data_IF_333227500614
#
_entry.id   IF_333227500614
#
_cell.length_a   1.000
_cell.length_b   1.000
_cell.length_c   1.000
_cell.angle_alpha   90.00
_cell.angle_beta   90.00
_cell.angle_gamma   90.00
#
_symmetry.space_group_name_H-M   'P 1'
#
loop_
_entity.id
_entity.type
_entity.pdbx_description
1 polymer ?
#
# COMPACT_ATOMS: atom_id res chain seq x y z
N UNK A 1 -25.57 8.99 23.66
CA UNK A 1 -25.73 9.16 22.29
C UNK A 1 -27.20 8.44 21.92
N UNK A 2 -26.80 7.08 21.89
CA UNK A 2 -27.63 5.72 21.30
C UNK A 2 -29.29 6.53 21.63
N UNK A 3 -29.37 6.51 22.42
CA UNK A 3 -30.61 6.64 23.12
C UNK A 3 -31.18 8.30 21.92
N UNK A 4 -30.79 9.15 21.98
CA UNK A 4 -31.04 10.42 21.42
C UNK A 4 -31.43 10.02 19.81
N UNK A 5 -30.18 9.20 19.12
CA UNK A 5 -30.47 8.64 18.00
C UNK A 5 -31.52 7.77 17.92
N UNK A 6 -31.89 6.85 18.43
CA UNK A 6 -33.20 6.11 18.76
C UNK A 6 -34.42 6.71 18.35
N UNK A 7 -34.50 7.92 19.64
CA UNK A 7 -35.68 8.71 19.85
C UNK A 7 -35.35 9.25 17.93
N UNK A 8 -34.87 10.22 18.04
CA UNK A 8 -34.93 10.63 16.50
C UNK A 8 -35.56 9.45 15.19
N UNK A 9 -34.14 8.50 15.66
CA UNK A 9 -34.88 7.43 14.21
C UNK A 9 -36.32 7.08 14.87
N UNK A 10 -36.79 6.74 15.62
CA UNK A 10 -38.40 6.42 15.53
C UNK A 10 -39.18 7.45 15.09
N UNK A 11 -39.28 8.90 15.54
CA UNK A 11 -40.23 9.86 15.42
C UNK A 11 -39.77 9.99 13.70
N UNK A 12 -38.95 9.65 12.96
CA UNK A 12 -38.31 9.79 11.61
C UNK A 12 -39.49 8.61 10.63
N UNK A 13 -39.31 7.44 11.18
CA UNK A 13 -39.99 6.21 10.95
C UNK A 13 -41.67 6.05 11.23
N UNK A 14 -42.05 6.95 12.58
CA UNK A 14 -43.48 7.32 12.50
C UNK A 14 -43.64 8.75 11.55
N UNK A 15 -43.31 9.28 11.11
CA UNK A 15 -43.46 10.66 9.84
C UNK A 15 -43.45 9.85 8.66
N UNK A 16 -42.70 8.80 8.59
CA UNK A 16 -43.05 7.97 7.24
C UNK A 16 -43.71 7.36 6.77
N UNK A 17 -44.51 6.45 8.24
CA UNK A 17 -45.38 5.93 7.98
C UNK A 17 -46.64 6.48 7.78
N UNK A 18 -47.35 8.21 8.54
CA UNK A 18 -48.12 8.66 7.96
C UNK A 18 -47.93 9.57 6.07
N UNK A 19 -46.49 9.26 5.61
CA UNK A 19 -46.60 9.36 4.68
C UNK A 19 -46.90 8.06 3.47
N UNK A 20 -47.57 7.18 4.17
CA UNK A 20 -47.55 5.97 3.27
C UNK A 20 -46.33 5.54 3.00
N UNK A 21 -45.11 5.76 3.51
CA UNK A 21 -43.67 5.12 2.92
C UNK A 21 -43.33 3.73 3.86
N UNK A 22 -43.43 2.33 3.27
CA UNK A 22 -43.47 1.33 3.62
C UNK A 22 -42.04 1.40 4.50
N UNK A 23 -42.77 1.22 6.06
CA UNK A 23 -41.11 0.96 7.53
C UNK A 23 -41.64 -0.34 8.16
N UNK A 24 -40.64 -0.76 8.84
CA UNK A 24 -40.61 -1.85 9.72
C UNK A 24 -41.70 -1.67 10.91
N UNK A 25 -42.71 -2.52 10.80
CA UNK A 25 -44.01 -2.39 12.60
C UNK A 25 -42.73 -2.62 13.19
N UNK A 26 -42.07 -4.17 13.16
CA UNK A 26 -41.26 -5.01 14.26
C UNK A 26 -40.28 -3.57 14.48
N UNK A 27 -39.58 -3.06 13.62
CA UNK A 27 -38.41 -2.25 14.30
C UNK A 27 -38.91 -0.54 14.82
N UNK A 28 -40.15 -0.22 14.57
CA UNK A 28 -41.35 0.95 15.17
C UNK A 28 -41.04 -0.09 16.68
N UNK A 29 -41.87 -0.91 17.12
CA UNK A 29 -42.10 -1.47 18.04
C UNK A 29 -41.06 -1.74 19.17
N UNK A 30 -40.20 -2.09 18.27
CA UNK A 30 -38.71 -2.12 19.13
C UNK A 30 -38.41 -0.91 19.55
N UNK A 31 -38.31 0.36 18.99
CA UNK A 31 -37.85 1.12 19.30
C UNK A 31 -38.78 2.21 20.22
N UNK A 32 -40.08 2.19 20.67
CA UNK A 32 -41.16 2.42 21.17
C UNK A 32 -40.53 1.77 22.39
N UNK A 33 -40.67 0.37 22.52
CA UNK A 33 -40.01 0.09 23.83
C UNK A 33 -38.67 0.72 24.47
N UNK A 34 -37.35 0.45 23.43
CA UNK A 34 -36.33 1.34 23.74
C UNK A 34 -36.09 2.46 24.17
N UNK A 35 -37.12 3.05 23.73
CA UNK A 35 -37.05 4.97 24.10
C UNK A 35 -37.71 5.37 24.86
N UNK A 36 -38.89 4.38 25.46
CA UNK A 36 -39.67 4.18 26.94
C UNK A 36 -41.24 5.54 26.24
N UNK A 37 -41.39 5.58 24.35
CA UNK A 37 -41.94 6.69 23.79
C UNK A 37 -43.37 5.84 23.68
N UNK A 38 -43.60 4.99 24.46
CA UNK A 38 -44.77 4.39 23.81
C UNK A 38 -46.37 4.89 23.07
N UNK A 39 -46.36 6.47 23.58
CA UNK A 39 -47.16 7.52 23.50
C UNK A 39 -46.92 8.12 21.67
N UNK A 40 -45.79 7.80 21.23
CA UNK A 40 -45.39 8.86 20.20
C UNK A 40 -46.18 8.51 19.01
N UNK A 41 -46.81 6.83 18.65
CA UNK A 41 -47.48 6.29 17.97
C UNK A 41 -49.04 6.75 17.86
N UNK A 42 -49.61 7.06 19.15
CA UNK A 42 -50.54 8.13 19.14
C UNK A 42 -50.70 9.67 18.07
N UNK A 43 -49.65 10.10 17.70
CA UNK A 43 -49.70 11.34 17.56
C UNK A 43 -49.85 11.90 16.21
N UNK A 44 -50.22 12.94 15.97
CA UNK A 44 -50.15 13.76 14.61
C UNK A 44 -49.09 13.93 13.93
N UNK A 45 -49.17 13.85 12.52
CA UNK A 45 -48.21 13.88 11.48
C UNK A 45 -47.23 15.20 12.02
N UNK A 46 -48.12 16.44 12.09
CA UNK A 46 -47.79 18.08 12.98
C UNK A 46 -46.50 17.50 14.10
N UNK A 47 -47.32 16.94 15.00
CA UNK A 47 -46.86 16.73 16.36
C UNK A 47 -45.68 15.83 16.04
N UNK A 48 -45.62 14.87 15.24
CA UNK A 48 -44.28 14.30 14.99
C UNK A 48 -43.27 15.14 14.52
N UNK A 49 -43.71 16.01 13.75
CA UNK A 49 -42.42 16.66 13.09
C UNK A 49 -41.71 17.81 14.11
N UNK A 50 -42.66 18.14 14.95
CA UNK A 50 -42.31 19.17 15.48
C UNK A 50 -41.74 18.39 16.86
N UNK A 51 -41.70 17.48 17.48
CA UNK A 51 -41.14 16.71 18.40
C UNK A 51 -39.97 16.15 17.49
N UNK A 52 -39.66 15.86 16.43
CA UNK A 52 -39.04 15.45 15.74
C UNK A 52 -37.66 16.47 15.79
N UNK A 53 -37.82 18.23 15.29
CA UNK A 53 -37.36 19.43 15.30
C UNK A 53 -36.94 19.48 16.76
N UNK A 54 -37.24 19.77 17.75
CA UNK A 54 -36.59 20.02 19.17
C UNK A 54 -35.34 19.09 19.17
N UNK A 55 -36.05 17.65 19.44
CA UNK A 55 -35.09 16.94 19.41
C UNK A 55 -33.80 16.71 18.70
N UNK A 56 -33.90 17.41 17.38
CA UNK A 56 -32.27 17.28 16.55
C UNK A 56 -31.66 18.58 17.13
N UNK A 57 -32.58 19.22 17.56
CA UNK A 57 -31.89 20.68 17.89
C UNK A 57 -31.08 20.69 18.56
N UNK A 58 -31.66 19.75 20.10
CA UNK A 58 -31.05 19.43 20.87
C UNK A 58 -29.90 18.40 20.74
N UNK A 59 -30.04 17.68 19.37
CA UNK A 59 -28.92 16.19 19.64
C UNK A 59 -27.79 17.32 18.86
N UNK A 60 -27.93 18.58 18.08
CA UNK A 60 -27.08 19.55 17.52
C UNK A 60 -26.20 19.77 18.07
N UNK A 61 -26.82 21.00 19.63
CA UNK A 61 -26.54 21.53 20.36
C UNK A 61 -25.06 20.75 21.05
N UNK A 62 -25.83 19.51 21.86
CA UNK A 62 -25.31 18.66 22.44
C UNK A 62 -23.58 17.68 21.46
N UNK A 63 -24.23 17.33 20.24
CA UNK A 63 -23.08 17.24 19.51
C UNK A 63 -21.91 17.86 19.18
N UNK A 64 -22.18 19.46 19.20
CA UNK A 64 -21.15 20.46 18.88
C UNK A 64 -20.53 20.64 20.14
N UNK A 65 -20.95 20.30 21.55
CA UNK A 65 -19.80 20.35 22.24
C UNK A 65 -19.35 19.36 23.20
N UNK A 66 -20.36 18.26 22.45
CA UNK A 66 -19.66 16.76 23.43
C UNK A 66 -18.90 15.69 22.26
N UNK A 67 -19.05 16.25 20.77
CA UNK A 67 -18.87 15.62 19.96
C UNK A 67 -17.84 14.66 20.33
N UNK A 68 -16.42 14.89 20.90
CA UNK A 68 -15.02 14.42 21.47
C UNK A 68 -15.42 13.22 21.81
N UNK A 69 -16.04 13.80 23.68
CA UNK A 69 -16.26 12.43 24.21
C UNK A 69 -17.24 11.63 23.80
N UNK A 70 -18.46 11.68 23.21
CA UNK A 70 -18.90 10.64 23.06
C UNK A 70 -18.34 9.67 22.04
N UNK A 71 -17.68 10.38 20.99
CA UNK A 71 -16.79 9.40 20.02
C UNK A 71 -15.72 8.50 21.22
N UNK A 72 -15.38 8.81 21.88
CA UNK A 72 -14.33 8.33 22.96
C UNK A 72 -15.22 7.34 23.76
N UNK A 73 -16.57 7.74 24.26
CA UNK A 73 -17.23 6.55 25.02
C UNK A 73 -18.16 5.48 24.44
N UNK A 74 -18.22 6.18 23.01
CA UNK A 74 -18.62 5.19 21.77
C UNK A 74 -17.55 3.80 21.57
N UNK A 75 -16.24 4.33 21.25
CA UNK A 75 -14.97 3.60 21.12
C UNK A 75 -14.83 2.82 22.19
N UNK A 76 -14.85 2.92 23.63
CA UNK A 76 -14.72 2.62 24.90
C UNK A 76 -15.78 1.27 25.30
N UNK A 77 -16.98 1.57 24.53
CA UNK A 77 -18.53 0.92 25.02
C UNK A 77 -17.64 -0.19 23.96
N UNK A 78 -17.49 -0.03 22.81
CA UNK A 78 -17.10 -0.79 21.34
C UNK A 78 -15.89 -1.81 21.78
N UNK A 79 -14.96 -1.23 22.27
CA UNK A 79 -13.16 -2.07 22.92
C UNK A 79 -14.40 -3.10 23.78
N UNK A 80 -14.82 -3.07 24.59
CA UNK A 80 -15.16 -3.54 26.24
C UNK A 80 -16.38 -4.84 25.34
N UNK A 81 -17.26 -4.24 24.89
CA UNK A 81 -17.92 -5.12 23.66
C UNK A 81 -17.28 -6.25 22.75
N UNK A 82 -16.11 -6.04 21.97
CA UNK A 82 -15.29 -6.52 21.79
C UNK A 82 -14.35 -7.10 22.41
N UNK A 83 -14.10 -6.87 23.73
CA UNK A 83 -13.29 -8.02 24.57
C UNK A 83 -14.19 -9.16 25.06
N UNK A 84 -15.36 -8.78 25.35
CA UNK A 84 -16.45 -9.91 25.97
C UNK A 84 -16.93 -10.75 24.33
N UNK A 85 -16.62 -10.75 23.63
CA UNK A 85 -16.45 -11.63 22.15
C UNK A 85 -16.14 -12.93 22.29
N UNK A 86 -16.18 -14.10 22.39
CA UNK A 86 -15.35 -15.30 22.25
C UNK A 86 -14.50 -15.00 20.90
N UNK A 87 -13.40 -15.84 21.32
CA UNK A 87 -12.22 -16.08 20.35
C UNK A 87 -12.96 -16.60 19.12
N UNK A 88 -12.60 -16.46 17.83
CA UNK A 88 -13.40 -16.39 16.52
C UNK A 88 -14.71 -15.60 15.83
N UNK A 89 -14.83 -15.01 16.34
CA UNK A 89 -15.94 -14.20 16.16
C UNK A 89 -15.31 -12.87 14.46
N UNK A 90 -15.19 -13.18 13.85
CA UNK A 90 -14.83 -12.77 12.71
C UNK A 90 -15.79 -11.13 12.36
N UNK A 91 -16.89 -10.82 12.83
CA UNK A 91 -17.77 -9.54 12.99
C UNK A 91 -16.55 -8.36 14.12
N UNK A 92 -16.69 -9.21 15.26
CA UNK A 92 -15.57 -8.98 16.20
C UNK A 92 -14.45 -8.83 16.13
N UNK A 93 -13.52 -9.68 15.79
CA UNK A 93 -12.09 -8.90 14.58
C UNK A 93 -11.74 -7.76 14.32
N UNK A 94 -13.30 -7.92 12.94
CA UNK A 94 -13.34 -7.00 11.76
C UNK A 94 -13.31 -5.48 12.58
N UNK A 95 -14.05 -5.61 13.66
CA UNK A 95 -14.60 -4.42 14.33
C UNK A 95 -12.82 -3.46 15.45
N UNK A 96 -12.48 -4.57 15.67
CA UNK A 96 -11.23 -4.31 16.52
C UNK A 96 -9.93 -3.57 15.14
N UNK A 97 -9.90 -4.30 14.63
CA UNK A 97 -8.89 -3.48 13.53
C UNK A 97 -9.66 -2.32 12.71
N UNK A 98 -10.43 -2.12 12.78
CA UNK A 98 -10.89 -0.81 12.44
C UNK A 98 -10.58 0.32 13.48
N UNK A 99 -11.17 -0.04 14.46
CA UNK A 99 -10.80 0.85 15.68
C UNK A 99 -8.82 1.24 15.89
N UNK A 100 -8.35 0.35 16.06
CA UNK A 100 -6.74 0.10 15.81
C UNK A 100 -6.61 0.93 14.61
N UNK A 101 -6.85 0.69 13.77
CA UNK A 101 -6.83 1.68 12.38
C UNK A 101 -7.45 3.18 12.26
N UNK A 102 -7.72 3.29 13.32
CA UNK A 102 -8.65 5.02 13.90
C UNK A 102 -7.75 5.51 14.57
N UNK A 103 -6.89 4.92 15.64
CA UNK A 103 -6.67 5.06 16.32
C UNK A 103 -4.98 5.37 15.93
N UNK A 104 -4.62 4.65 15.11
CA UNK A 104 -3.07 4.93 14.15
C UNK A 104 -3.40 6.37 13.64
N UNK A 105 -4.59 6.45 12.95
CA UNK A 105 -4.50 7.93 11.53
C UNK A 105 -4.53 8.71 12.85
N UNK A 106 -5.27 9.17 13.37
CA UNK A 106 -5.19 10.25 14.63
C UNK A 106 -3.80 10.36 15.41
N UNK A 107 -3.33 9.45 15.45
CA UNK A 107 -1.85 9.26 16.51
C UNK A 107 -0.99 9.41 15.31
N UNK A 108 -1.33 9.77 13.98
CA UNK A 108 -0.57 10.05 12.99
C UNK A 108 -0.68 11.33 12.12
N UNK A 109 -2.22 11.73 12.73
CA UNK A 109 -2.71 13.03 12.07
C UNK A 109 -1.67 14.04 13.48
N UNK A 110 -1.60 13.52 14.86
CA UNK A 110 -0.59 14.50 15.51
C UNK A 110 0.31 14.76 15.85
N UNK A 111 0.69 13.31 14.93
CA UNK A 111 2.45 13.65 14.93
C UNK A 111 3.13 14.61 13.63
N UNK A 112 1.50 14.21 12.72
CA UNK A 112 2.01 15.38 11.34
C UNK A 112 2.03 16.71 11.85
N UNK A 113 0.94 16.37 12.84
CA UNK A 113 0.60 18.72 13.26
C UNK A 113 1.43 18.92 13.95
N UNK A 114 2.68 18.05 14.89
CA UNK A 114 3.51 18.56 15.72
C UNK A 114 4.94 18.83 14.96
N UNK A 115 5.08 17.94 14.00
CA UNK A 115 5.99 18.00 12.97
C UNK A 115 5.99 19.13 11.55
N UNK A 116 4.76 19.39 11.77
CA UNK A 116 4.54 20.69 11.01
C UNK A 116 4.66 19.71 9.33
N UNK A 117 4.00 20.19 8.24
CA UNK A 117 3.73 19.90 7.19
C UNK A 117 4.83 19.35 6.62
N UNK A 118 5.28 17.65 7.02
CA UNK A 118 5.96 17.18 5.92
C UNK A 118 6.01 16.89 4.53
N UNK A 119 7.40 17.75 3.78
CA UNK A 119 7.59 18.29 2.95
C UNK A 119 7.07 17.49 1.78
N UNK A 120 6.11 17.10 0.86
CA UNK A 120 4.94 16.49 0.17
C UNK A 120 5.59 16.79 -1.46
N UNK A 121 6.61 17.81 -1.73
CA UNK A 121 7.51 17.71 -2.94
C UNK A 121 8.36 16.84 -2.67
N UNK A 122 9.12 16.79 -3.91
CA UNK A 122 10.32 16.11 -4.57
C UNK A 122 11.45 16.53 -3.55
N UNK A 123 12.71 15.92 -3.54
CA UNK A 123 13.90 16.54 -2.93
C UNK A 123 14.63 17.70 -3.71
N UNK A 124 14.46 18.69 -2.32
CA UNK A 124 15.53 19.58 -3.04
C UNK A 124 16.43 19.80 -2.42
N UNK A 125 17.21 19.38 -1.68
CA UNK A 125 18.07 19.18 -1.43
C UNK A 125 18.66 17.81 -1.27
N UNK A 126 20.07 17.63 -1.30
CA UNK A 126 20.68 16.38 -0.89
C UNK A 126 22.38 16.58 -0.77
N UNK A 127 23.00 15.53 0.75
CA UNK A 127 24.21 15.38 0.83
C UNK A 127 24.65 14.99 0.09
N UNK A 128 26.09 14.88 -0.89
CA UNK A 128 26.83 13.93 -1.50
C UNK A 128 28.29 14.06 -0.60
N UNK A 129 29.06 13.01 -0.50
CA UNK A 129 30.36 12.58 -0.27
C UNK A 129 31.42 13.43 -1.40
N UNK A 130 32.02 13.65 -1.45
CA UNK A 130 33.27 14.30 -1.81
C UNK A 130 34.56 14.66 -1.52
N UNK A 131 35.20 13.71 -2.50
CA UNK A 131 36.74 13.42 -2.32
C UNK A 131 37.23 14.46 -2.75
N UNK A 132 38.49 15.06 -1.64
CA UNK A 132 39.11 16.29 -2.10
C UNK A 132 40.12 15.85 -2.86
N UNK A 133 41.35 16.29 -3.08
CA UNK A 133 42.71 16.30 -3.94
C UNK A 133 43.56 15.08 -2.81
N UNK A 134 43.40 15.35 -1.73
CA UNK A 134 44.53 14.89 -0.55
C UNK A 134 43.14 13.56 0.37
N UNK A 135 42.88 13.10 -0.68
CA UNK A 135 41.84 11.50 0.04
C UNK A 135 40.41 12.07 0.88
N UNK A 136 40.57 13.40 2.04
CA UNK A 136 39.57 13.89 3.01
C UNK A 136 37.99 13.72 2.10
N UNK A 137 37.11 13.29 2.69
CA UNK A 137 35.76 13.29 1.84
C UNK A 137 34.93 13.77 3.23
N UNK A 138 34.22 14.97 2.20
CA UNK A 138 33.74 16.21 3.34
C UNK A 138 32.33 16.29 2.46
N UNK A 139 31.39 16.72 3.36
CA UNK A 139 29.87 17.08 2.24
C UNK A 139 29.29 17.86 2.20
N UNK A 140 28.89 17.76 0.67
CA UNK A 140 28.23 19.04 -0.22
C UNK A 140 27.21 19.18 -0.22
N UNK A 141 26.13 20.26 0.18
CA UNK A 141 24.98 20.21 -0.03
C UNK A 141 24.52 20.32 -1.22
N UNK A 142 24.28 19.94 -2.18
CA UNK A 142 23.21 20.10 -3.36
C UNK A 142 22.28 20.59 -3.62
N UNK A 143 21.58 21.54 -4.05
CA UNK A 143 20.28 21.90 -3.54
C UNK A 143 19.64 22.26 -4.84
N UNK A 144 20.18 22.19 -6.29
CA UNK A 144 20.06 22.17 -7.64
C UNK A 144 19.42 20.75 -8.12
N UNK A 145 18.13 21.39 -8.92
CA UNK A 145 17.60 19.97 -9.60
C UNK A 145 18.75 19.37 -10.25
N UNK A 146 19.48 19.78 -11.20
CA UNK A 146 20.45 19.24 -11.91
C UNK A 146 21.63 18.39 -10.48
N UNK A 147 22.19 18.79 -9.74
CA UNK A 147 23.03 18.25 -8.56
C UNK A 147 22.71 17.07 -8.36
N UNK A 148 21.32 17.19 -8.01
CA UNK A 148 20.36 16.40 -6.94
C UNK A 148 19.99 15.37 -7.91
N UNK A 149 19.78 15.49 -9.16
CA UNK A 149 19.40 14.34 -9.68
C UNK A 149 21.21 13.06 -10.49
N UNK A 150 21.84 14.33 -10.22
CA UNK A 150 23.35 13.43 -11.08
C UNK A 150 23.56 12.54 -9.33
N UNK A 151 23.56 13.61 -8.50
CA UNK A 151 24.21 13.01 -7.01
C UNK A 151 23.56 11.70 -6.75
N UNK A 152 21.48 11.25 -6.88
CA UNK A 152 20.90 9.90 -6.58
C UNK A 152 21.24 9.22 -7.56
N UNK A 153 21.39 9.75 -8.94
CA UNK A 153 21.78 9.33 -9.85
C UNK A 153 23.36 7.96 -9.36
N UNK A 154 24.34 9.06 -9.37
CA UNK A 154 25.86 8.27 -8.78
C UNK A 154 25.78 7.35 -7.75
N UNK A 155 24.96 7.79 -6.60
CA UNK A 155 24.85 6.83 -5.31
C UNK A 155 24.04 5.49 -6.03
N UNK A 156 23.14 6.01 -6.94
CA UNK A 156 22.43 4.32 -6.86
C UNK A 156 23.56 3.87 -7.87
N UNK A 157 23.95 3.96 -8.72
CA UNK A 157 24.96 3.18 -9.22
C UNK A 157 26.10 2.38 -9.01
N UNK A 158 26.45 3.63 -7.68
CA UNK A 158 27.03 2.70 -6.45
C UNK A 158 26.61 1.90 -5.68
N UNK A 159 25.52 1.70 -5.67
CA UNK A 159 24.76 1.00 -4.78
C UNK A 159 24.64 -0.36 -5.39
N UNK A 160 24.03 0.02 -6.88
CA UNK A 160 23.41 -1.17 -7.68
C UNK A 160 24.67 -2.25 -8.08
N UNK A 161 25.63 -1.10 -8.01
CA UNK A 161 26.91 -2.36 -9.27
C UNK A 161 28.53 -2.40 -8.16
N UNK A 162 27.70 -3.05 -6.68
CA UNK A 162 28.67 -3.22 -5.74
C UNK A 162 29.46 -4.51 -5.79
N UNK A 163 28.60 -5.39 -6.95
CA UNK A 163 29.62 -6.64 -7.77
C UNK A 163 30.66 -6.38 -8.61
N UNK A 164 30.52 -5.34 -9.25
CA UNK A 164 31.63 -4.64 -10.08
C UNK A 164 32.51 -3.61 -9.47
N UNK A 165 32.51 -2.99 -8.72
CA UNK A 165 32.86 -1.77 -8.31
C UNK A 165 32.50 -1.39 -6.90
N UNK A 166 33.50 -1.09 -6.11
CA UNK A 166 34.85 -0.57 -6.47
C UNK A 166 36.00 -2.03 -6.72
N UNK A 167 35.72 -3.36 -6.03
CA UNK A 167 36.13 -4.19 -6.09
C UNK A 167 35.21 -5.49 -6.82
N UNK A 168 35.88 -5.81 -7.83
CA UNK A 168 34.88 -6.91 -8.54
C UNK A 168 34.69 -8.62 -7.74
N UNK A 169 33.47 -8.77 -7.39
CA UNK A 169 33.60 -10.51 -7.02
C UNK A 169 33.22 -11.28 -7.73
N UNK A 170 33.99 -12.24 -7.25
CA UNK A 170 34.53 -13.69 -8.03
C UNK A 170 33.20 -13.94 -9.10
N UNK A 171 31.67 -13.92 -9.16
CA UNK A 171 31.18 -14.13 -10.18
C UNK A 171 31.05 -13.15 -11.41
N UNK A 172 31.92 -11.85 -11.10
CA UNK A 172 32.14 -11.12 -12.26
C UNK A 172 33.56 -10.74 -12.41
N UNK A 173 34.19 -12.24 -12.69
CA UNK A 173 35.75 -11.99 -13.10
C UNK A 173 36.03 -13.15 -13.73
N UNK A 174 36.39 -13.28 -14.91
CA UNK A 174 37.08 -15.03 -15.12
C UNK A 174 37.81 -16.00 -15.00
N UNK A 175 37.46 -16.96 -14.96
CA UNK A 175 36.56 -17.44 -15.77
C UNK A 175 34.91 -17.38 -15.75
N UNK A 176 34.65 -17.81 -14.73
CA UNK A 176 32.89 -17.39 -14.19
C UNK A 176 32.13 -16.50 -15.07
N UNK A 177 32.64 -15.32 -15.11
CA UNK A 177 31.76 -14.12 -15.79
C UNK A 177 31.70 -14.98 -17.12
N UNK A 178 33.02 -15.30 -17.83
CA UNK A 178 32.85 -15.50 -18.71
C UNK A 178 31.82 -16.92 -19.80
N UNK A 179 31.54 -17.70 -18.52
CA UNK A 179 30.71 -19.16 -18.53
C UNK A 179 29.74 -18.89 -18.64
N UNK A 180 28.85 -17.63 -17.60
CA UNK A 180 27.70 -17.49 -17.85
C UNK A 180 27.17 -16.09 -18.83
N UNK A 181 27.98 -15.43 -19.57
CA UNK A 181 27.53 -14.53 -20.25
C UNK A 181 28.31 -14.64 -21.63
N UNK A 182 28.73 -15.61 -22.07
CA UNK A 182 29.18 -16.26 -23.22
C UNK A 182 28.12 -17.15 -23.58
N UNK A 183 28.74 -17.48 -25.16
CA UNK A 183 27.77 -18.54 -25.72
C UNK A 183 27.29 -19.76 -25.87
N UNK A 184 28.16 -20.18 -24.39
CA UNK A 184 27.93 -21.34 -23.35
C UNK A 184 26.75 -21.21 -22.62
N UNK A 185 26.19 -19.77 -22.30
CA UNK A 185 25.96 -19.43 -21.12
C UNK A 185 24.78 -20.57 -20.23
N UNK A 186 23.63 -20.40 -21.42
CA UNK A 186 22.57 -21.22 -21.14
C UNK A 186 22.95 -22.91 -20.82
N UNK A 187 23.68 -23.43 -21.29
CA UNK A 187 24.42 -24.52 -21.28
C UNK A 187 25.02 -24.77 -19.58
N UNK A 188 25.66 -23.63 -19.45
CA UNK A 188 26.46 -23.50 -18.07
C UNK A 188 25.43 -23.20 -16.77
N UNK A 189 24.29 -22.61 -17.25
CA UNK A 189 23.43 -22.13 -16.04
C UNK A 189 22.33 -23.61 -15.82
N UNK A 190 21.62 -24.26 -17.20
CA UNK A 190 21.05 -25.69 -16.72
C UNK A 190 22.15 -26.36 -15.98
N UNK A 191 24.04 -26.51 -16.36
CA UNK A 191 24.15 -27.61 -15.60
C UNK A 191 24.75 -27.59 -14.33
N UNK A 192 24.81 -25.82 -13.81
CA UNK A 192 24.69 -25.55 -12.10
C UNK A 192 23.40 -25.75 -11.88
N UNK A 193 22.21 -25.64 -12.17
CA UNK A 193 21.19 -25.86 -11.77
C UNK A 193 20.87 -27.28 -11.82
N UNK A 194 21.45 -28.23 -12.21
CA UNK A 194 21.78 -29.42 -11.60
C UNK A 194 22.81 -30.30 -11.32
N UNK A 195 23.60 -29.36 -10.62
CA UNK A 195 24.70 -29.76 -9.73
C UNK A 195 25.72 -30.39 -11.19
N UNK A 196 25.98 -30.25 -12.25
CA UNK A 196 26.94 -30.83 -13.15
C UNK A 196 27.82 -29.85 -13.95
N UNK A 197 27.99 -28.44 -12.76
CA UNK A 197 29.10 -27.16 -13.31
C UNK A 197 30.27 -27.95 -12.87
N UNK A 198 31.16 -27.94 -13.22
CA UNK A 198 32.85 -28.11 -13.27
C UNK A 198 33.42 -26.63 -13.57
N UNK A 199 32.95 -25.33 -12.49
CA UNK A 199 33.82 -24.48 -12.66
C UNK A 199 34.96 -24.43 -11.89
N UNK A 200 36.33 -24.43 -12.21
CA UNK A 200 37.45 -24.30 -11.13
C UNK A 200 37.37 -22.87 -10.61
N UNK A 201 37.25 -22.77 -9.18
CA UNK A 201 37.79 -21.66 -8.65
C UNK A 201 38.03 -22.34 -7.22
N UNK A 202 39.34 -21.44 -6.91
CA UNK A 202 40.17 -21.65 -5.72
C UNK A 202 39.26 -20.94 -4.29
N UNK A 203 38.38 -20.27 -4.68
CA UNK A 203 37.16 -19.37 -4.00
C UNK A 203 36.43 -20.42 -3.18
N UNK A 204 36.61 -20.66 -1.60
CA UNK A 204 35.85 -22.07 -1.12
C UNK A 204 34.22 -21.49 -0.68
N UNK A 205 33.84 -19.67 -0.52
CA UNK A 205 32.76 -19.50 -0.39
C UNK A 205 31.96 -19.19 -2.01
N UNK A 206 32.26 -19.19 -3.16
CA UNK A 206 31.90 -19.30 -4.33
C UNK A 206 32.07 -20.53 -4.51
N UNK A 207 32.80 -21.62 -4.05
CA UNK A 207 32.13 -23.29 -4.24
C UNK A 207 30.87 -23.47 -3.71
N UNK A 208 30.50 -22.88 -2.40
CA UNK A 208 29.69 -23.17 -1.39
C UNK A 208 28.36 -22.84 -1.99
N UNK A 209 28.74 -21.10 -2.61
CA UNK A 209 27.51 -21.02 -3.28
C UNK A 209 27.01 -21.28 -4.72
N UNK A 210 27.70 -21.47 -5.38
CA UNK A 210 27.53 -22.72 -6.57
C UNK A 210 26.73 -23.93 -6.50
N UNK A 211 27.11 -24.47 -5.30
CA UNK A 211 26.60 -25.63 -4.73
C UNK A 211 25.04 -25.64 -4.68
N UNK A 212 24.53 -24.16 -3.19
CA UNK A 212 23.55 -24.01 -3.18
C UNK A 212 22.83 -23.15 -4.42
N UNK A 213 23.18 -23.35 -5.70
CA UNK A 213 22.44 -22.85 -6.40
C UNK A 213 21.65 -23.83 -7.34
N UNK A 214 21.98 -25.29 -6.99
CA UNK A 214 21.36 -26.54 -7.61
C UNK A 214 19.76 -26.58 -7.09
N UNK A 215 19.05 -26.66 -8.26
CA UNK A 215 17.38 -26.60 -8.19
C UNK A 215 17.36 -28.11 -6.84
N UNK A 216 16.47 -27.73 -6.27
CA UNK A 216 15.74 -28.99 -5.04
C UNK A 216 15.21 -29.80 -5.54
N UNK A 217 15.01 -30.75 -5.23
CA UNK A 217 14.34 -32.34 -5.91
C UNK A 217 13.19 -32.28 -5.29
N UNK A 218 11.76 -32.35 -6.37
CA UNK A 218 10.09 -32.36 -5.56
C UNK A 218 9.41 -30.73 -6.11
N UNK A 219 10.58 -30.16 -6.56
CA UNK A 219 9.88 -28.75 -7.58
C UNK A 219 8.92 -28.87 -8.15
N UNK A 220 8.01 -28.74 -8.34
CA UNK A 220 6.92 -28.40 -9.82
C UNK A 220 7.55 -27.03 -10.45
N UNK A 221 7.68 -27.46 -12.16
CA UNK A 221 7.68 -26.25 -12.92
C UNK A 221 6.48 -25.44 -12.51
N UNK A 222 6.00 -24.38 -12.01
CA UNK A 222 5.16 -23.12 -12.10
C UNK A 222 5.54 -22.34 -13.83
N UNK A 223 4.23 -22.36 -14.56
CA UNK A 223 3.90 -21.71 -15.85
C UNK A 223 4.58 -20.07 -15.13
N UNK A 224 5.25 -19.75 -16.26
CA UNK A 224 5.86 -18.08 -16.10
C UNK A 224 5.06 -17.49 -16.97
N UNK A 225 3.57 -17.91 -17.13
CA UNK A 225 2.55 -17.22 -18.09
C UNK A 225 1.90 -16.13 -17.10
N UNK A 226 1.04 -15.33 -17.07
CA UNK A 226 0.39 -14.16 -16.49
C UNK A 226 -0.72 -14.67 -17.02
N UNK A 227 -1.96 -15.05 -16.56
CA UNK A 227 -3.33 -15.59 -16.99
C UNK A 227 -4.47 -14.47 -16.90
N UNK A 228 -5.17 -14.37 -18.04
CA UNK A 228 -6.31 -13.38 -17.64
C UNK A 228 -6.78 -13.17 -16.82
N UNK A 229 -7.10 -14.28 -15.79
CA UNK A 229 -8.02 -13.95 -14.83
C UNK A 229 -7.50 -13.39 -13.46
N UNK A 230 -5.87 -13.70 -13.60
CA UNK A 230 -4.75 -13.00 -12.38
C UNK A 230 -4.45 -11.63 -12.97
N UNK A 231 -4.82 -10.60 -14.19
CA UNK A 231 -4.04 -9.41 -14.67
C UNK A 231 -5.43 -9.01 -14.24
N UNK A 232 -6.55 -9.58 -14.53
CA UNK A 232 -7.72 -8.65 -14.44
C UNK A 232 -8.27 -8.65 -12.66
N UNK A 233 -7.83 -9.48 -11.81
CA UNK A 233 -7.60 -9.83 -10.47
C UNK A 233 -7.01 -8.76 -9.70
N UNK A 234 -5.98 -8.51 -10.24
CA UNK A 234 -4.84 -7.59 -10.12
C UNK A 234 -5.39 -6.70 -10.14
N UNK A 235 -5.53 -5.83 -11.32
CA UNK A 235 -5.62 -4.47 -11.87
C UNK A 235 -7.32 -3.92 -11.12
N UNK A 236 -8.11 -4.79 -10.79
CA UNK A 236 -9.16 -4.54 -10.27
C UNK A 236 -9.24 -3.67 -8.93
N UNK A 237 -7.99 -4.45 -8.09
CA UNK A 237 -7.32 -3.95 -6.86
C UNK A 237 -6.31 -2.66 -6.57
N UNK A 238 -5.67 -2.58 -7.61
CA UNK A 238 -4.76 -1.56 -8.09
C UNK A 238 -5.20 0.35 -7.64
N UNK A 239 -4.52 0.40 -6.77
CA UNK A 239 -5.22 1.93 -6.57
C UNK A 239 -4.35 2.54 -7.29
N UNK A 240 -5.83 3.45 -8.39
CA UNK A 240 -5.12 4.30 -9.27
C UNK A 240 -4.38 5.63 -8.84
N UNK A 241 -4.03 5.90 -8.19
CA UNK A 241 -2.73 7.46 -7.61
C UNK A 241 -1.38 6.26 -7.54
N UNK A 242 -1.37 5.20 -7.89
CA UNK A 242 -0.10 4.52 -7.17
C UNK A 242 0.77 5.04 -8.91
N UNK A 243 1.95 5.21 -9.13
CA UNK A 243 2.84 5.29 -10.03
C UNK A 243 2.75 4.15 -11.26
N UNK A 244 2.74 4.58 -12.44
CA UNK A 244 2.82 3.34 -13.79
C UNK A 244 4.23 3.88 -14.41
N UNK A 245 4.69 3.26 -15.39
CA UNK A 245 4.92 3.48 -16.49
C UNK A 245 5.37 4.91 -16.54
N UNK A 246 6.87 5.61 -16.79
CA UNK A 246 7.07 6.63 -16.93
C UNK A 246 6.75 7.78 -18.25
N UNK A 247 6.02 6.93 -18.91
CA UNK A 247 5.57 7.80 -20.60
C UNK A 247 4.15 8.17 -20.73
N UNK A 248 3.45 7.46 -19.33
CA UNK A 248 2.37 8.99 -19.42
C UNK A 248 1.07 7.94 -19.37
N UNK A 249 1.10 6.69 -19.39
CA UNK A 249 -0.20 5.93 -18.57
C UNK A 249 -0.41 5.71 -17.28
N UNK A 250 -1.62 6.67 -16.53
CA UNK A 250 -1.83 5.91 -15.45
C UNK A 250 -2.14 4.44 -15.29
N UNK A 251 -2.42 3.82 -14.01
CA UNK A 251 -3.10 2.55 -13.55
C UNK A 251 -3.92 2.72 -13.79
N UNK A 252 -5.38 4.47 -13.64
CA UNK A 252 -7.06 3.94 -14.32
C UNK A 252 -6.88 3.85 -15.63
N UNK A 253 -5.98 3.66 -16.37
CA UNK A 253 -6.17 3.11 -18.09
C UNK A 253 -6.21 1.74 -17.84
N UNK A 254 -5.23 0.93 -17.40
CA UNK A 254 -5.15 -0.47 -17.17
C UNK A 254 -6.94 -0.93 -16.21
N UNK A 255 -7.15 -0.25 -15.64
CA UNK A 255 -7.95 -0.31 -14.34
C UNK A 255 -9.51 -0.48 -15.29
N UNK A 256 -9.72 0.40 -16.26
CA UNK A 256 -10.53 0.55 -17.42
C UNK A 256 -10.51 -0.53 -18.36
N UNK A 257 -9.27 -0.46 -18.73
CA UNK A 257 -8.92 -1.90 -19.75
C UNK A 257 -9.59 -3.57 -19.42
N UNK A 258 -9.19 -2.91 -18.31
CA UNK A 258 -9.87 -4.68 -17.75
C UNK A 258 -11.39 -4.91 -17.85
N UNK A 259 -12.11 -3.75 -17.48
CA UNK A 259 -13.65 -4.09 -18.25
C UNK A 259 -13.90 -4.11 -19.37
N UNK A 260 -12.87 -4.37 -20.43
CA UNK A 260 -12.75 -5.23 -21.46
C UNK A 260 -12.31 -6.15 -21.67
N UNK A 261 -12.43 -7.12 -22.06
CA UNK A 261 -12.38 -8.66 -22.73
C UNK A 261 -11.27 -8.56 -23.70
N UNK A 262 -11.51 -7.91 -24.44
CA UNK A 262 -10.35 -7.77 -25.80
C UNK A 262 -9.06 -6.84 -25.04
N UNK A 263 -9.26 -5.76 -24.55
CA UNK A 263 -7.87 -5.20 -23.98
C UNK A 263 -7.26 -5.74 -22.88
N UNK A 264 -8.28 -6.42 -22.19
CA UNK A 264 -7.32 -7.20 -20.78
C UNK A 264 -6.88 -8.49 -21.48
N UNK A 265 -7.49 -9.16 -22.77
CA UNK A 265 -6.55 -10.12 -23.51
C UNK A 265 -5.18 -9.47 -23.95
N UNK A 266 -5.23 -8.49 -24.62
CA UNK A 266 -4.13 -8.10 -25.32
C UNK A 266 -3.16 -7.60 -23.67
N UNK A 267 -3.60 -6.58 -23.07
CA UNK A 267 -2.69 -6.49 -21.92
C UNK A 267 -2.01 -7.67 -21.17
N UNK A 268 -2.45 -8.05 -20.96
CA UNK A 268 -2.21 -9.96 -20.57
C UNK A 268 -1.10 -10.31 -21.53
N UNK A 269 -1.23 -10.69 -22.41
CA UNK A 269 -0.35 -10.93 -23.71
C UNK A 269 0.87 -9.77 -23.60
N UNK A 270 1.06 -8.45 -23.52
CA UNK A 270 1.94 -7.89 -23.34
C UNK A 270 2.83 -8.35 -22.46
N UNK A 271 2.27 -8.25 -21.20
CA UNK A 271 2.37 -8.66 -19.73
C UNK A 271 3.50 -10.44 -20.22
N UNK A 272 2.56 -11.17 -21.30
CA UNK A 272 3.79 -12.04 -21.07
C UNK A 272 4.79 -12.38 -22.00
N UNK A 273 5.01 -11.59 -22.38
CA UNK A 273 6.06 -10.99 -23.62
C UNK A 273 7.41 -11.76 -23.07
N UNK A 274 7.90 -10.69 -21.98
CA UNK A 274 9.79 -10.66 -21.26
C UNK A 274 9.54 -12.85 -20.46
N UNK A 275 8.37 -12.95 -20.46
CA UNK A 275 8.72 -14.20 -19.47
C UNK A 275 8.29 -15.33 -20.77
N UNK A 276 8.22 -14.77 -21.67
CA UNK A 276 7.99 -16.07 -22.98
C UNK A 276 9.29 -15.98 -23.74
N UNK A 277 9.54 -14.65 -24.06
CA UNK A 277 10.59 -14.60 -24.76
C UNK A 277 12.07 -14.35 -24.11
N UNK A 278 12.11 -14.18 -23.37
CA UNK A 278 12.84 -13.12 -22.52
C UNK A 278 13.73 -11.91 -22.98
N UNK A 279 12.89 -11.15 -24.22
CA UNK A 279 12.66 -9.92 -24.78
C UNK A 279 11.85 -9.47 -23.78
N UNK A 280 12.73 -7.83 -23.97
CA UNK A 280 12.23 -6.71 -22.94
C UNK A 280 11.93 -5.71 -23.64
N UNK A 281 11.13 -4.92 -24.54
CA UNK A 281 10.78 -3.71 -25.18
C UNK A 281 11.40 -2.89 -24.36
N UNK A 282 12.24 -1.58 -25.35
CA UNK A 282 13.10 -0.55 -24.59
C UNK A 282 12.40 0.00 -23.97
N UNK A 283 11.08 0.97 -24.42
CA UNK A 283 10.29 1.87 -23.16
C UNK A 283 10.19 0.95 -21.59
N UNK A 284 9.95 -0.15 -21.74
CA UNK A 284 10.18 -0.90 -19.94
C UNK A 284 11.12 -1.43 -19.79
N UNK A 285 12.78 -1.12 -20.44
CA UNK A 285 13.88 -0.91 -19.88
C UNK A 285 13.93 0.73 -19.06
N UNK A 286 13.31 1.21 -19.24
CA UNK A 286 12.63 2.65 -18.38
C UNK A 286 12.32 2.86 -17.39
N UNK A 287 13.07 2.52 -15.91
CA UNK A 287 12.48 2.98 -14.65
C UNK A 287 12.72 4.01 -13.72
N UNK A 288 11.73 5.03 -13.26
CA UNK A 288 11.85 5.99 -12.54
C UNK A 288 11.96 5.56 -11.24
N UNK A 289 13.49 5.70 -10.45
CA UNK A 289 13.47 5.65 -9.31
C UNK A 289 13.76 7.00 -8.54
N UNK A 290 12.91 7.13 -7.52
CA UNK A 290 13.03 8.08 -6.83
C UNK A 290 14.09 7.67 -5.24
N UNK A 291 14.58 8.97 -5.29
CA UNK A 291 15.73 9.05 -3.63
C UNK A 291 14.66 9.38 -2.69
N UNK A 292 14.14 8.82 -1.64
CA UNK A 292 13.41 9.69 -0.85
C UNK A 292 13.90 9.08 1.19
N UNK A 293 13.71 10.01 1.46
CA UNK A 293 14.71 9.88 2.81
C UNK A 293 13.82 8.51 3.91
N UNK A 294 14.99 8.06 4.53
CA UNK A 294 14.67 7.00 5.41
C UNK A 294 13.66 7.14 6.62
N UNK A 295 14.56 8.38 6.95
CA UNK A 295 14.23 9.12 8.26
C UNK A 295 14.34 10.61 7.72
N UNK A 296 12.51 11.56 8.27
CA UNK A 296 12.47 12.94 7.57
C UNK A 296 13.54 13.65 7.96
N UNK A 297 14.12 14.84 6.90
CA UNK A 297 15.60 15.46 7.38
C UNK A 297 16.80 15.15 6.96
N UNK A 298 17.09 13.74 7.19
CA UNK A 298 17.86 12.85 6.74
C UNK A 298 18.53 13.01 5.08
N UNK A 299 18.86 14.53 4.73
CA UNK A 299 19.17 14.21 3.27
C UNK A 299 20.58 13.80 3.06
N UNK A 300 21.10 12.67 3.91
CA UNK A 300 22.41 11.90 3.08
C UNK A 300 22.06 10.75 2.18
N UNK A 301 22.46 11.27 0.64
CA UNK A 301 21.77 10.39 -0.11
C UNK A 301 22.62 8.81 -0.27
N UNK A 302 23.71 8.43 0.82
CA UNK A 302 24.28 6.94 0.64
C UNK A 302 22.99 6.25 2.23
N UNK A 303 22.15 7.58 2.84
CA UNK A 303 21.10 7.15 3.70
C UNK A 303 19.66 7.24 3.35
N UNK A 304 19.54 7.49 1.81
CA UNK A 304 18.04 7.19 1.00
C UNK A 304 17.69 6.12 0.98
N UNK A 305 16.27 5.79 1.05
CA UNK A 305 16.00 4.73 -0.08
C UNK A 305 15.78 5.03 -1.47
N UNK A 306 16.34 3.92 -2.34
CA UNK A 306 16.04 4.20 -3.54
C UNK A 306 14.57 3.20 -3.37
N UNK A 307 13.62 3.60 -4.85
CA UNK A 307 12.34 3.19 -4.66
C UNK A 307 11.96 3.53 -6.47
#
# INVERSE_FOLDING_TARGET
MQQKWDRLHLYQLLILGHKQVRTSSRKVGRLLKKTGLSYAWKLSEADLQAKWYIEHQDYKEVKRKRAHQWRLEYLETRSAAVQRAKKGNIKAHTRRTRVQRMAQKEETRRRRKAQGKGFSGGLQQIKVAQVAQDGTSHWVTCQSKRLVKEGCMQENWLRYDQTRYPYSTPPMTKPLYSDFNGPNAKRNSQALLRGLYEGETADPYLVSFLDHCRRPEGLEDQPLEVDLEDHVSFWRKMGELKGLEPHGLHNGHIKAGVASNLLACCDTIFCSIPFATGFVPPQWCHLLNFAIEKKPGEIWVDLMRTI
#
